data_IF_556840034027
#
_entry.id   IF_556840034027
#
_cell.length_a   1.000
_cell.length_b   1.000
_cell.length_c   1.000
_cell.angle_alpha   90.00
_cell.angle_beta   90.00
_cell.angle_gamma   90.00
#
_symmetry.space_group_name_H-M   'P 1'
#
loop_
_entity.id
_entity.type
_entity.pdbx_description
1 polymer ?
#
# COMPACT_ATOMS: atom_id res chain seq x y z
N UNK A 1 25.07 -32.38 10.38
CA UNK A 1 25.75 -31.83 11.66
C UNK A 1 25.83 -33.30 12.29
N UNK A 2 25.06 -33.25 13.16
CA UNK A 2 24.66 -35.24 14.00
C UNK A 2 25.55 -36.43 13.34
N UNK A 3 25.34 -36.61 12.05
CA UNK A 3 26.00 -37.60 11.15
C UNK A 3 27.45 -37.14 11.69
N UNK A 4 27.98 -36.31 11.21
CA UNK A 4 29.29 -35.67 11.36
C UNK A 4 30.02 -36.22 13.12
N UNK A 5 29.23 -35.67 13.91
CA UNK A 5 29.69 -36.00 15.74
C UNK A 5 29.63 -37.25 16.08
N UNK A 6 28.31 -37.78 15.23
CA UNK A 6 28.35 -39.35 15.49
C UNK A 6 29.57 -40.21 15.15
N UNK A 7 30.05 -39.82 13.67
CA UNK A 7 31.46 -40.61 13.27
C UNK A 7 32.45 -39.85 13.88
N UNK A 8 32.64 -38.63 14.83
CA UNK A 8 33.73 -37.98 15.46
C UNK A 8 33.92 -38.68 16.76
N UNK A 9 33.16 -39.35 17.41
CA UNK A 9 33.08 -40.15 18.67
C UNK A 9 33.24 -41.07 18.52
N UNK A 10 33.25 -41.92 17.40
CA UNK A 10 33.07 -43.49 16.63
C UNK A 10 31.68 -43.99 17.17
N UNK A 11 30.82 -43.55 17.47
CA UNK A 11 29.18 -44.29 17.47
C UNK A 11 28.60 -44.54 16.32
N UNK A 12 28.93 -43.99 15.04
CA UNK A 12 28.86 -44.66 13.50
C UNK A 12 29.60 -44.60 12.65
N UNK A 13 29.98 -44.83 11.69
CA UNK A 13 30.97 -44.85 10.60
C UNK A 13 30.38 -43.82 9.52
N UNK A 14 31.08 -42.90 8.59
CA UNK A 14 30.67 -41.63 8.16
C UNK A 14 30.25 -42.16 6.81
N UNK A 15 29.50 -41.78 6.40
CA UNK A 15 28.73 -42.26 4.94
C UNK A 15 29.80 -42.05 3.86
N UNK A 16 30.35 -42.84 2.62
CA UNK A 16 31.12 -42.15 2.12
C UNK A 16 31.24 -41.07 1.25
N UNK A 17 29.44 -40.59 0.54
CA UNK A 17 29.09 -39.29 0.33
C UNK A 17 29.74 -38.39 1.28
N UNK A 18 29.91 -38.46 2.59
CA UNK A 18 29.95 -37.13 3.32
C UNK A 18 31.20 -37.18 3.78
N UNK A 19 32.56 -37.88 3.18
CA UNK A 19 33.76 -37.96 3.02
C UNK A 19 34.16 -36.87 2.00
N UNK A 20 34.05 -36.68 0.81
CA UNK A 20 34.04 -35.56 -0.37
C UNK A 20 33.48 -34.43 -0.22
N UNK A 21 34.40 -33.58 -0.12
CA UNK A 21 34.73 -31.89 -0.11
C UNK A 21 33.47 -31.58 -0.84
N UNK A 22 33.60 -31.96 -2.72
CA UNK A 22 32.66 -31.55 -3.41
C UNK A 22 31.11 -31.60 -3.20
N UNK A 23 31.01 -33.00 -3.25
CA UNK A 23 29.47 -33.14 -2.39
C UNK A 23 29.03 -32.77 -1.42
N UNK A 24 30.04 -31.99 -0.20
CA UNK A 24 29.22 -31.39 1.31
C UNK A 24 29.05 -29.92 0.47
N UNK A 25 29.95 -29.29 -0.64
CA UNK A 25 29.87 -27.98 -1.39
C UNK A 25 28.56 -27.83 -2.32
N UNK A 26 28.28 -28.58 -2.83
CA UNK A 26 27.04 -28.83 -3.72
C UNK A 26 25.82 -28.71 -2.53
N UNK A 27 25.61 -29.85 -1.83
CA UNK A 27 25.13 -29.90 -0.73
C UNK A 27 24.77 -28.65 -0.09
N UNK A 28 26.06 -27.70 0.48
CA UNK A 28 25.72 -26.63 1.17
C UNK A 28 24.82 -25.61 0.12
N UNK A 29 25.31 -25.49 -0.70
CA UNK A 29 24.98 -24.25 -2.14
C UNK A 29 23.34 -24.71 -2.32
N UNK A 30 22.92 -25.54 -2.13
CA UNK A 30 21.44 -26.17 -2.46
C UNK A 30 20.62 -26.19 -1.48
N UNK A 31 21.30 -26.31 0.11
CA UNK A 31 20.67 -26.65 0.76
C UNK A 31 20.74 -24.20 1.33
N UNK A 32 21.27 -23.75 1.23
CA UNK A 32 21.29 -22.22 0.65
C UNK A 32 20.28 -21.73 0.29
N UNK A 33 20.46 -22.09 -1.47
CA UNK A 33 19.81 -21.80 -2.25
C UNK A 33 17.90 -22.03 -1.60
N UNK A 34 17.29 -23.10 -0.93
CA UNK A 34 16.24 -23.45 -0.39
C UNK A 34 16.05 -23.18 0.65
N UNK A 35 16.89 -22.35 1.37
CA UNK A 35 16.89 -21.71 2.81
C UNK A 35 15.81 -19.91 2.22
N UNK A 36 16.89 -19.46 1.13
CA UNK A 36 16.66 -18.61 0.59
C UNK A 36 15.32 -18.46 0.09
N UNK A 37 14.82 -19.43 -0.92
CA UNK A 37 13.87 -19.49 -1.18
C UNK A 37 12.41 -20.14 -0.39
N UNK A 38 12.96 -20.62 0.48
CA UNK A 38 12.04 -20.81 1.54
C UNK A 38 11.22 -19.54 2.57
N UNK A 39 12.16 -18.93 2.68
CA UNK A 39 12.10 -17.42 3.14
C UNK A 39 11.53 -16.57 2.02
N UNK A 40 11.39 -16.40 1.29
CA UNK A 40 10.77 -15.60 0.44
C UNK A 40 9.70 -16.21 -0.16
N UNK A 41 9.09 -17.45 0.16
CA UNK A 41 7.85 -18.12 0.25
C UNK A 41 6.96 -17.45 1.11
N UNK A 42 7.92 -17.70 2.44
CA UNK A 42 7.31 -17.02 3.69
C UNK A 42 7.06 -16.16 4.03
N UNK A 43 7.56 -14.95 3.41
CA UNK A 43 7.09 -13.76 3.01
C UNK A 43 6.39 -12.92 2.31
N UNK A 44 5.91 -14.32 1.35
CA UNK A 44 5.11 -14.19 -0.23
C UNK A 44 3.47 -13.92 0.70
N UNK A 45 3.80 -15.46 1.30
CA UNK A 45 2.91 -15.93 1.74
C UNK A 45 2.00 -14.85 3.07
N UNK A 46 2.51 -14.52 3.90
CA UNK A 46 2.18 -13.94 5.19
C UNK A 46 1.40 -12.01 4.10
N UNK A 47 2.11 -11.64 2.94
CA UNK A 47 1.59 -10.76 2.63
C UNK A 47 0.78 -10.75 1.83
N UNK A 48 0.23 -11.93 1.06
CA UNK A 48 -0.96 -12.22 0.50
C UNK A 48 -2.08 -12.46 1.32
N UNK A 49 -2.11 -13.08 2.94
CA UNK A 49 -2.72 -12.92 3.94
C UNK A 49 -3.25 -11.78 4.40
N UNK A 50 -2.28 -10.97 4.78
CA UNK A 50 -2.23 -9.39 4.91
C UNK A 50 -3.19 -8.72 4.15
N UNK A 51 -3.16 -8.85 3.13
CA UNK A 51 -3.96 -8.53 1.79
C UNK A 51 -5.07 -9.06 1.62
N UNK A 52 -5.56 -10.26 2.07
CA UNK A 52 -7.24 -10.73 2.51
C UNK A 52 -7.58 -10.51 3.44
N UNK A 53 -6.99 -9.78 4.65
CA UNK A 53 -7.25 -9.23 6.19
C UNK A 53 -7.86 -8.12 5.80
N UNK A 54 -6.94 -7.24 5.64
CA UNK A 54 -7.46 -6.00 4.87
C UNK A 54 -8.46 -6.04 4.05
N UNK A 55 -9.02 -6.40 3.03
CA UNK A 55 -9.65 -6.49 1.87
C UNK A 55 -10.76 -7.12 2.14
N UNK A 56 -11.22 -7.93 3.70
CA UNK A 56 -11.92 -8.17 4.14
C UNK A 56 -13.00 -7.22 4.62
N UNK A 57 -12.55 -6.17 4.74
CA UNK A 57 -12.90 -5.26 6.04
C UNK A 57 -13.30 -3.86 5.11
N UNK A 58 -12.93 -3.60 3.63
CA UNK A 58 -13.08 -2.57 2.80
C UNK A 58 -13.85 -3.08 2.14
N UNK A 59 -14.61 -4.44 1.44
CA UNK A 59 -15.68 -4.66 0.35
C UNK A 59 -16.99 -5.00 1.11
N UNK A 60 -17.92 -3.53 1.50
CA UNK A 60 -18.96 -3.36 1.68
C UNK A 60 -19.76 -3.81 0.28
N UNK A 61 -19.60 -5.29 -0.18
CA UNK A 61 -20.83 -5.78 -1.03
C UNK A 61 -21.94 -6.56 -0.14
N UNK A 62 -21.95 -6.10 1.59
CA UNK A 62 -23.10 -5.90 2.19
C UNK A 62 -23.79 -4.67 2.11
N UNK A 63 -24.44 -4.27 1.44
CA UNK A 63 -25.79 -3.13 1.31
C UNK A 63 -25.12 -1.91 0.55
N UNK A 64 -26.24 -2.14 -0.87
CA UNK A 64 -25.91 -0.82 -1.57
C UNK A 64 -26.16 0.64 -1.23
N UNK A 65 -25.00 1.44 -1.28
CA UNK A 65 -25.22 3.08 -0.92
C UNK A 65 -24.38 4.05 -0.92
N UNK A 66 -23.37 4.44 -1.56
CA UNK A 66 -22.25 5.14 -1.90
C UNK A 66 -21.20 5.56 -0.62
N UNK A 67 -20.20 4.62 -1.09
CA UNK A 67 -18.76 5.76 -1.02
C UNK A 67 -18.61 6.18 0.57
N UNK A 68 -17.40 4.99 0.76
CA UNK A 68 -16.07 5.49 1.55
C UNK A 68 -15.27 4.95 1.50
N UNK A 69 -13.78 5.15 1.24
CA UNK A 69 -12.56 4.07 1.64
C UNK A 69 -12.38 3.65 3.31
N UNK A 70 -13.25 2.55 3.32
CA UNK A 70 -13.25 2.07 4.61
C UNK A 70 -11.80 0.95 5.26
N UNK A 71 -11.03 1.99 5.21
CA UNK A 71 -9.77 1.46 6.26
C UNK A 71 -9.43 1.43 7.01
N UNK A 72 -8.56 1.03 7.75
CA UNK A 72 -8.30 0.58 9.43
C UNK A 72 -7.14 1.62 9.77
N UNK A 73 -7.59 2.78 10.42
CA UNK A 73 -6.23 4.13 10.80
C UNK A 73 -5.93 2.91 12.42
N UNK A 74 -4.55 3.45 11.94
CA UNK A 74 -3.57 2.62 13.36
C UNK A 74 -2.57 3.97 13.25
N UNK A 75 -1.72 3.66 14.28
CA UNK A 75 -0.81 4.52 14.88
C UNK A 75 0.31 3.92 14.10
N UNK A 76 1.29 4.54 13.19
CA UNK A 76 2.40 3.98 12.64
C UNK A 76 3.57 4.82 13.23
N UNK A 77 4.86 4.54 12.96
CA UNK A 77 6.32 5.30 13.35
C UNK A 77 6.83 5.80 12.14
N UNK A 78 7.37 6.63 11.88
CA UNK A 78 8.33 7.09 10.71
C UNK A 78 9.53 6.60 10.70
N UNK A 79 9.78 5.30 9.97
CA UNK A 79 11.36 4.64 9.59
C UNK A 79 12.24 5.35 9.11
N UNK A 80 12.02 6.11 7.91
CA UNK A 80 13.04 6.88 6.49
C UNK A 80 11.95 7.67 5.85
N UNK A 81 12.68 8.38 5.67
CA UNK A 81 12.13 10.14 4.64
C UNK A 81 12.94 10.03 3.91
N UNK A 82 12.22 9.66 2.39
CA UNK A 82 12.70 10.31 1.08
C UNK A 82 12.71 11.53 0.97
N UNK A 83 13.95 11.97 0.64
CA UNK A 83 14.68 13.24 0.42
C UNK A 83 15.05 13.42 -0.72
N UNK A 84 15.04 12.17 -1.70
CA UNK A 84 15.29 12.76 -3.09
C UNK A 84 14.03 14.10 -3.75
N UNK A 85 14.50 14.76 -4.56
CA UNK A 85 13.88 15.68 -5.47
C UNK A 85 13.16 14.78 -6.76
N UNK A 86 13.66 13.39 -6.91
CA UNK A 86 13.62 13.18 -8.17
C UNK A 86 12.18 12.50 -8.03
N UNK A 87 11.68 12.05 -6.89
CA UNK A 87 10.33 11.52 -6.90
C UNK A 87 9.23 12.21 -5.54
N UNK A 88 8.25 12.05 -5.90
CA UNK A 88 7.32 12.07 -4.62
C UNK A 88 7.41 12.37 -3.71
N UNK A 89 7.14 12.68 -2.48
CA UNK A 89 7.53 13.14 -1.07
C UNK A 89 6.96 11.92 -0.77
N UNK A 90 7.88 11.58 -0.21
CA UNK A 90 7.35 10.27 0.57
C UNK A 90 8.19 9.44 2.26
N UNK A 91 7.53 8.91 2.63
CA UNK A 91 8.14 8.23 4.06
C UNK A 91 7.80 7.03 4.18
N UNK A 92 8.93 6.12 4.87
CA UNK A 92 8.68 4.90 5.20
C UNK A 92 8.30 5.00 6.87
N UNK A 93 7.17 4.00 6.59
CA UNK A 93 6.53 3.85 8.18
C UNK A 93 6.38 2.83 8.46
N UNK A 94 6.07 2.09 10.02
CA UNK A 94 6.15 0.48 10.20
C UNK A 94 4.99 0.63 11.18
N UNK A 95 3.62 0.18 10.95
CA UNK A 95 2.73 0.23 11.99
C UNK A 95 2.82 -1.21 12.76
N UNK A 96 3.14 -0.82 14.26
CA UNK A 96 3.58 -2.04 15.33
C UNK A 96 2.58 -3.08 15.69
N UNK A 97 1.42 -2.70 15.68
CA UNK A 97 0.04 -3.73 15.78
C UNK A 97 -0.13 -4.74 14.83
N UNK A 98 0.13 -4.47 13.53
CA UNK A 98 0.33 -5.46 12.62
C UNK A 98 1.43 -6.35 11.65
N UNK A 99 2.55 -5.48 12.44
CA UNK A 99 4.10 -5.65 11.84
C UNK A 99 4.41 -5.34 10.64
N UNK A 100 3.40 -4.54 10.11
CA UNK A 100 3.40 -4.52 8.45
C UNK A 100 4.51 -2.86 8.55
N UNK A 101 4.99 -2.86 7.34
CA UNK A 101 5.74 -1.30 6.81
C UNK A 101 5.14 -1.19 5.50
N UNK A 102 4.95 0.29 5.19
CA UNK A 102 4.60 0.60 3.54
C UNK A 102 5.18 2.11 3.61
N UNK A 103 5.09 2.50 2.33
CA UNK A 103 5.35 3.83 2.00
C UNK A 103 4.12 4.54 1.50
N UNK A 104 4.37 5.58 2.71
CA UNK A 104 2.75 6.83 2.26
C UNK A 104 3.52 8.12 1.47
N UNK A 105 2.85 8.09 0.11
CA UNK A 105 3.13 9.22 -0.44
C UNK A 105 2.27 10.47 -0.43
N UNK A 106 3.24 11.80 -0.18
CA UNK A 106 2.81 12.66 0.25
C UNK A 106 2.19 13.28 -1.31
N UNK A 107 0.65 13.61 -1.66
CA UNK A 107 0.41 13.47 -3.42
C UNK A 107 -0.33 15.05 -3.27
N UNK A 108 -0.13 15.79 -4.40
CA UNK A 108 -0.52 16.93 -4.41
C UNK A 108 -1.54 17.45 -3.65
N UNK A 109 -2.90 16.62 -3.82
CA UNK A 109 -3.98 16.51 -2.78
C UNK A 109 -3.46 17.44 -0.98
N UNK A 110 -2.46 16.27 -0.72
CA UNK A 110 -2.37 17.13 0.51
C UNK A 110 -1.62 18.34 0.88
N UNK A 111 -0.98 18.94 -0.42
CA UNK A 111 -0.39 20.22 0.16
C UNK A 111 -1.10 21.20 -1.16
N UNK A 112 -1.13 22.56 -0.34
CA UNK A 112 -1.95 23.35 -1.02
C UNK A 112 -1.56 24.07 -2.26
N UNK A 113 -0.12 23.76 -2.64
CA UNK A 113 0.21 24.41 -3.59
C UNK A 113 1.56 23.24 -4.66
N UNK A 114 0.61 21.64 -4.20
CA UNK A 114 1.23 20.84 -4.77
C UNK A 114 2.89 20.19 -4.39
N UNK A 115 3.38 19.47 -5.32
CA UNK A 115 4.65 18.51 -4.63
C UNK A 115 5.93 19.61 -4.94
N UNK A 116 5.56 20.61 -6.15
CA UNK A 116 6.65 21.40 -6.25
C UNK A 116 6.65 22.86 -5.18
N UNK A 117 5.67 23.32 -4.41
CA UNK A 117 5.58 24.17 -3.63
C UNK A 117 7.09 24.61 -2.82
N UNK A 118 7.07 25.68 -3.58
CA UNK A 118 8.41 26.26 -2.57
C UNK A 118 8.44 26.07 -0.87
N UNK A 119 7.37 25.65 -0.12
CA UNK A 119 6.72 25.98 1.18
C UNK A 119 7.63 24.56 1.58
N UNK A 120 7.77 23.69 0.40
CA UNK A 120 7.51 21.97 0.95
C UNK A 120 9.50 21.65 0.63
N UNK A 121 9.83 21.56 1.76
CA UNK A 121 10.97 21.49 2.11
C UNK A 121 11.34 19.98 2.66
N UNK A 122 12.04 19.43 2.02
CA UNK A 122 13.02 18.17 2.40
C UNK A 122 14.64 18.40 3.03
N UNK A 123 14.81 17.95 3.77
CA UNK A 123 15.95 18.12 4.66
C UNK A 123 16.50 16.80 5.01
N UNK A 124 17.80 16.60 4.40
CA UNK A 124 18.62 15.33 4.41
C UNK A 124 19.41 15.30 5.18
N UNK A 125 19.81 16.54 5.74
CA UNK A 125 20.52 16.11 7.34
C UNK A 125 19.77 16.07 8.53
N UNK A 126 18.48 16.43 8.22
CA UNK A 126 17.22 16.31 9.89
C UNK A 126 16.33 15.24 9.20
N UNK A 127 16.63 14.02 8.17
CA UNK A 127 15.74 13.62 7.49
C UNK A 127 14.23 13.63 8.05
N UNK A 128 13.47 14.98 7.50
CA UNK A 128 12.30 15.26 7.73
C UNK A 128 12.07 15.85 6.34
N UNK A 129 10.44 15.84 6.39
CA UNK A 129 9.61 16.65 5.33
C UNK A 129 8.64 17.75 6.20
N UNK A 130 9.25 18.93 5.69
CA UNK A 130 8.54 19.82 6.46
C UNK A 130 7.69 20.68 5.51
N UNK A 131 6.50 21.45 5.53
CA UNK A 131 5.56 22.30 5.12
C UNK A 131 5.08 23.53 6.19
N UNK A 132 6.18 24.37 5.27
CA UNK A 132 5.53 26.03 6.12
C UNK A 132 4.48 26.73 5.13
N UNK A 133 3.81 26.60 6.31
CA UNK A 133 2.52 27.43 5.64
C UNK A 133 2.57 28.42 5.73
N UNK A 134 2.29 30.06 4.56
CA UNK A 134 2.11 30.98 4.26
C UNK A 134 1.93 31.84 5.82
N UNK A 135 0.89 31.33 6.58
CA UNK A 135 0.16 32.47 7.42
C UNK A 135 0.63 31.75 8.78
N UNK A 136 1.80 31.80 8.97
CA UNK A 136 2.99 31.84 10.15
C UNK A 136 2.36 31.17 11.45
N UNK A 137 1.41 29.98 11.44
CA UNK A 137 0.16 29.74 12.69
C UNK A 137 0.86 28.08 12.80
N UNK A 138 0.85 27.53 11.42
CA UNK A 138 1.18 25.79 11.46
C UNK A 138 1.72 25.66 10.67
N UNK A 139 3.23 24.98 11.12
CA UNK A 139 4.30 24.28 10.43
C UNK A 139 4.38 22.77 10.80
N UNK A 140 3.65 22.01 9.53
CA UNK A 140 3.32 20.59 9.59
C UNK A 140 4.85 19.92 9.45
N UNK A 141 5.60 19.55 10.30
CA UNK A 141 7.08 18.61 10.05
C UNK A 141 6.76 16.90 10.25
N UNK A 142 7.55 16.42 9.73
CA UNK A 142 7.50 15.05 9.84
C UNK A 142 9.15 14.47 9.74
N UNK A 143 9.33 14.07 10.96
CA UNK A 143 10.99 13.17 11.20
C UNK A 143 10.72 11.67 11.25
N UNK A 144 12.10 11.14 10.96
CA UNK A 144 12.11 9.88 11.45
C UNK A 144 12.00 9.65 12.83
N UNK A 145 11.28 8.67 13.29
CA UNK A 145 10.79 8.09 14.43
C UNK A 145 9.56 8.79 14.79
N UNK A 146 9.41 9.51 14.19
CA UNK A 146 7.71 10.55 14.45
C UNK A 146 6.52 9.50 14.64
N UNK A 147 5.32 9.74 15.36
CA UNK A 147 4.56 9.41 15.71
C UNK A 147 3.19 9.39 14.66
N UNK A 148 2.51 8.96 13.80
CA UNK A 148 1.78 9.27 12.62
C UNK A 148 0.91 8.61 12.40
N UNK A 149 -0.68 8.97 12.34
CA UNK A 149 -1.84 8.52 11.92
C UNK A 149 -2.08 7.96 10.43
N UNK A 150 -1.90 6.47 10.34
CA UNK A 150 -2.20 6.03 8.59
C UNK A 150 -3.52 5.42 8.94
N UNK A 151 -3.67 5.15 7.56
CA UNK A 151 -5.26 4.53 6.95
C UNK A 151 -4.76 3.47 6.09
N UNK A 152 -4.87 2.71 6.34
CA UNK A 152 -4.52 1.01 5.59
C UNK A 152 -5.80 0.71 5.10
N UNK A 153 -5.75 0.60 3.68
CA UNK A 153 -6.39 -0.19 3.28
C UNK A 153 -5.99 -0.91 1.87
N UNK A 154 -6.98 -2.01 0.89
CA UNK A 154 -6.22 -2.62 -0.34
C UNK A 154 -6.90 -1.82 -1.76
N UNK A 155 -5.91 -1.47 -2.08
CA UNK A 155 -6.67 -1.33 -3.78
C UNK A 155 -6.45 -2.29 -5.11
N UNK A 156 -7.31 -2.45 -5.31
CA UNK A 156 -7.37 -3.47 -6.89
C UNK A 156 -7.40 -2.86 -7.74
N UNK A 157 -6.43 -3.40 -8.59
CA UNK A 157 -5.75 -3.05 -9.33
C UNK A 157 -6.76 -3.26 -11.00
N UNK A 158 -6.59 -3.07 -12.27
CA UNK A 158 -7.23 -3.44 -13.19
C UNK A 158 -7.16 -4.86 -13.61
N UNK A 159 -5.34 -4.96 -13.41
CA UNK A 159 -4.68 -6.59 -13.50
C UNK A 159 -5.24 -7.30 -12.86
N UNK A 160 -5.83 -6.97 -11.96
CA UNK A 160 -6.37 -8.13 -10.66
C UNK A 160 -5.06 -8.46 -9.54
N UNK A 161 -4.47 -7.44 -9.57
CA UNK A 161 -3.26 -7.31 -8.51
C UNK A 161 -3.79 -6.35 -7.45
N UNK A 162 -3.60 -6.76 -6.23
CA UNK A 162 -3.59 -5.98 -5.19
C UNK A 162 -3.01 -5.53 -4.31
N UNK A 163 -2.82 -4.51 -4.02
CA UNK A 163 -1.80 -3.67 -3.15
C UNK A 163 -2.22 -3.11 -2.07
N UNK A 164 -1.30 -2.96 -0.63
CA UNK A 164 -1.95 -2.80 0.65
C UNK A 164 -1.47 -1.48 0.22
N UNK A 165 -2.34 -0.20 0.71
CA UNK A 165 -2.07 0.80 0.40
C UNK A 165 -2.09 1.84 1.78
N UNK A 166 -1.27 2.63 2.36
CA UNK A 166 -1.18 3.45 3.19
C UNK A 166 -1.05 4.62 3.15
N UNK A 167 -2.48 5.65 3.54
CA UNK A 167 -2.31 6.77 3.31
C UNK A 167 -2.43 7.80 4.45
N UNK A 168 -1.66 8.60 4.80
CA UNK A 168 -1.48 9.79 5.81
C UNK A 168 -2.92 10.13 6.16
N UNK A 169 -3.51 9.95 7.40
CA UNK A 169 -4.59 10.85 8.42
C UNK A 169 -3.92 11.88 9.15
N UNK A 170 -2.67 11.72 9.87
CA UNK A 170 -2.16 12.66 10.72
C UNK A 170 -1.01 12.83 10.70
N UNK A 171 0.05 13.85 10.83
CA UNK A 171 -0.36 15.06 10.19
C UNK A 171 -1.25 15.70 9.25
N UNK A 172 -1.77 16.54 9.25
CA UNK A 172 -2.18 17.26 7.55
C UNK A 172 -1.75 18.50 7.37
N UNK A 173 -1.12 18.44 6.51
CA UNK A 173 -0.73 19.38 5.79
C UNK A 173 -1.10 20.53 5.24
N UNK A 174 -1.26 21.77 5.50
CA UNK A 174 -1.92 23.11 4.94
C UNK A 174 -3.14 22.92 4.63
N UNK A 175 -4.17 23.25 6.14
CA UNK A 175 -5.45 23.52 5.64
C UNK A 175 -6.19 22.62 5.64
N UNK A 176 -7.49 22.19 6.74
CA UNK A 176 -8.71 21.58 6.93
C UNK A 176 -9.98 22.52 6.23
N UNK A 177 -10.74 22.28 5.47
CA UNK A 177 -11.71 22.22 5.87
C UNK A 177 -12.73 21.06 5.53
N UNK A 178 -13.38 20.23 6.48
CA UNK A 178 -14.33 19.49 6.60
C UNK A 178 -15.38 19.58 5.41
N UNK A 179 -16.17 19.01 4.22
CA UNK A 179 -16.67 18.86 3.07
C UNK A 179 -16.90 19.41 1.82
N UNK A 180 -15.71 18.60 0.75
CA UNK A 180 -16.39 18.35 -0.28
C UNK A 180 -16.93 16.89 -0.36
N UNK A 181 -18.03 17.00 -0.17
CA UNK A 181 -19.17 16.11 -0.71
C UNK A 181 -19.31 17.17 -2.25
N UNK A 182 -19.50 16.18 -2.95
CA UNK A 182 -19.23 17.11 -4.87
C UNK A 182 -21.11 16.64 -4.73
N UNK A 183 -21.86 17.34 -4.36
CA UNK A 183 -23.05 17.68 -4.45
C UNK A 183 -23.32 18.37 -6.37
N UNK A 184 -23.90 17.33 -7.43
CA UNK A 184 -24.00 16.98 -8.61
C UNK A 184 -25.12 18.57 -8.47
N UNK A 185 -25.07 19.46 -9.24
CA UNK A 185 -26.05 20.73 -9.57
C UNK A 185 -27.27 19.79 -9.75
N UNK A 186 -28.07 19.26 -9.39
CA UNK A 186 -29.65 18.87 -9.76
C UNK A 186 -30.43 20.21 -10.40
N UNK A 187 -30.09 19.82 -11.89
CA UNK A 187 -30.60 20.37 -12.96
C UNK A 187 -32.38 19.62 -12.76
N UNK A 188 -33.00 20.66 -12.47
CA UNK A 188 -34.79 20.14 -12.69
C UNK A 188 -35.58 20.62 -14.02
N UNK A 189 -35.29 20.20 -14.77
CA UNK A 189 -36.38 20.33 -16.24
C UNK A 189 -37.37 20.05 -15.52
N UNK A 190 -38.42 21.09 -15.07
CA UNK A 190 -40.00 21.01 -15.56
C UNK A 190 -40.08 20.80 -16.46
N UNK A 191 -41.60 20.44 -17.09
CA UNK A 191 -41.98 19.93 -18.56
C UNK A 191 -43.10 20.37 -19.24
N UNK A 192 -42.87 20.86 -20.21
CA UNK A 192 -44.50 21.08 -21.36
C UNK A 192 -44.17 21.51 -22.50
N UNK A 193 -45.11 21.50 -23.60
CA UNK A 193 -45.99 20.23 -23.89
C UNK A 193 -45.81 19.80 -25.39
N UNK A 194 -46.83 19.18 -25.70
CA UNK A 194 -47.07 17.83 -26.95
C UNK A 194 -46.96 18.90 -28.69
N UNK A 195 -46.52 18.02 -29.32
CA UNK A 195 -47.66 17.39 -31.00
C UNK A 195 -46.74 16.59 -31.65
N UNK A 196 -47.77 15.55 -32.00
CA UNK A 196 -47.79 14.51 -33.11
C UNK A 196 -47.22 14.54 -33.99
N UNK A 197 -46.50 13.43 -34.46
CA UNK A 197 -47.28 12.23 -35.52
C UNK A 197 -46.42 10.75 -35.83
N UNK A 198 -46.67 10.28 -36.45
CA UNK A 198 -46.90 9.42 -37.46
C UNK A 198 -45.73 7.98 -36.55
N UNK A 199 -46.55 6.73 -36.49
CA UNK A 199 -46.17 5.17 -36.58
C UNK A 199 -45.78 5.25 -37.83
N UNK A 200 -44.33 4.26 -38.09
CA UNK A 200 -44.10 3.05 -38.90
C UNK A 200 -43.35 2.05 -38.47
N UNK A 201 -44.35 0.83 -38.48
CA UNK A 201 -43.84 -0.40 -38.62
C UNK A 201 -42.74 -0.60 -39.75
N UNK A 202 -41.99 -1.51 -39.01
CA UNK A 202 -40.87 -2.58 -39.74
C UNK A 202 -41.07 -4.04 -39.33
N UNK A 203 -40.72 -4.77 -40.79
CA UNK A 203 -41.37 -6.36 -40.87
C UNK A 203 -39.71 -7.12 -40.15
N UNK A 204 -39.89 -8.14 -39.59
CA UNK A 204 -38.80 -8.50 -39.27
C UNK A 204 -39.13 -10.25 -39.42
N UNK A 205 -37.85 -10.22 -41.02
CA UNK A 205 -38.44 -11.90 -41.49
C UNK A 205 -37.54 -12.67 -40.99
N UNK A 206 -37.52 -13.66 -40.90
CA UNK A 206 -36.69 -15.08 -40.47
C UNK A 206 -36.54 -16.14 -41.73
N UNK A 207 -35.15 -16.21 -41.57
CA UNK A 207 -34.76 -17.16 -42.77
C UNK A 207 -34.44 -18.52 -41.68
N UNK A 208 -34.87 -19.78 -42.33
CA UNK A 208 -34.51 -21.11 -42.05
C UNK A 208 -32.93 -21.36 -42.38
#
# INVERSE_FOLDING_TARGET
VHRLLAASLGVQSLPTRLSSRRVLSDLAANMNRRHRSAQLAGRGSVQLHTLLFFAGDGDGETNGGGGAKSGKEEDAYVLDVDTSTQRLPSFTVMVPRYGIEGRVQITSAMIPGGVNDPHLVRDAHRHCIQYNDNTNTTSTKIQVFDKVRVNIWVKHTHDGTRELILDLVTPQFGVVPAVLCVEEPDTKIQPVPSSNKKKKKSKRQKTK
#
